data_IF_326662233269
#
_entry.id   IF_326662233269
#
_cell.length_a   1.000
_cell.length_b   1.000
_cell.length_c   1.000
_cell.angle_alpha   90.00
_cell.angle_beta   90.00
_cell.angle_gamma   90.00
#
_symmetry.space_group_name_H-M   'P 1'
#
loop_
_entity.id
_entity.type
_entity.pdbx_description
1 polymer ?
#
# COMPACT_ATOMS: atom_id res chain seq x y z
N UNK A 1 -1.23 -6.02 23.93
CA UNK A 1 -0.42 -4.67 23.07
C UNK A 1 -1.41 -4.66 22.19
N UNK A 2 -2.43 -2.81 21.95
CA UNK A 2 -3.52 -3.16 20.97
C UNK A 2 -2.44 -2.39 20.01
N UNK A 3 -2.26 -3.56 18.53
CA UNK A 3 -2.32 -2.96 16.93
C UNK A 3 -2.23 -1.58 16.87
N UNK A 4 -1.87 -0.79 16.96
CA UNK A 4 -1.82 0.35 16.52
C UNK A 4 -1.38 0.55 14.58
N UNK A 5 -2.65 1.55 13.61
CA UNK A 5 -2.41 1.10 12.46
C UNK A 5 -1.17 1.94 12.43
N UNK A 6 -0.27 1.92 11.24
CA UNK A 6 0.66 2.96 11.30
C UNK A 6 0.31 2.94 9.96
N UNK A 7 1.22 4.50 8.82
CA UNK A 7 1.16 4.74 7.84
C UNK A 7 1.12 3.78 6.62
N UNK A 8 1.95 3.24 6.98
CA UNK A 8 2.21 1.97 5.84
C UNK A 8 1.72 0.91 5.68
N UNK A 9 0.63 0.23 6.59
CA UNK A 9 -0.46 -0.56 6.87
C UNK A 9 -1.16 0.43 6.03
N UNK A 10 -2.00 1.04 6.10
CA UNK A 10 -2.78 2.08 5.04
C UNK A 10 -2.59 2.26 3.76
N UNK A 11 -0.79 2.62 3.54
CA UNK A 11 -0.26 1.96 2.32
C UNK A 11 -0.50 0.84 1.64
N UNK A 12 0.08 -0.50 2.45
CA UNK A 12 -0.52 -1.52 1.84
C UNK A 12 -1.70 -2.29 1.85
N UNK A 13 -2.86 -1.69 2.45
CA UNK A 13 -3.86 -1.45 2.54
C UNK A 13 -4.75 -0.90 1.15
N UNK A 14 -4.18 -0.12 0.51
CA UNK A 14 -4.05 0.74 -0.72
C UNK A 14 -4.11 0.20 -1.52
N UNK A 15 -2.71 -0.98 -1.69
CA UNK A 15 -2.60 -1.58 -2.52
C UNK A 15 -3.14 -2.29 -2.96
N UNK A 16 -3.21 -3.44 -2.01
CA UNK A 16 -4.12 -4.56 -2.10
C UNK A 16 -5.57 -4.40 -2.28
N UNK A 17 -6.50 -2.96 -1.83
CA UNK A 17 -7.31 -2.70 -2.19
C UNK A 17 -7.76 -2.75 -4.19
N UNK A 18 -6.61 -1.87 -3.65
CA UNK A 18 -6.43 -1.54 -5.69
C UNK A 18 -6.26 -2.61 -6.39
N UNK A 19 -5.57 -3.56 -6.58
CA UNK A 19 -5.53 -4.79 -6.95
C UNK A 19 -7.03 -5.96 -7.00
N UNK A 20 -7.35 -5.92 -5.59
CA UNK A 20 -8.93 -6.52 -5.76
C UNK A 20 -10.22 -6.02 -6.21
N UNK A 21 -9.75 -4.69 -6.44
CA UNK A 21 -11.50 -4.29 -7.03
C UNK A 21 -10.80 -4.04 -8.82
N UNK A 22 -9.59 -3.99 -9.41
CA UNK A 22 -9.38 -4.23 -10.45
C UNK A 22 -9.36 -5.56 -10.75
N UNK A 23 -9.15 -6.94 -9.80
CA UNK A 23 -9.80 -7.98 -10.51
C UNK A 23 -11.12 -8.11 -10.38
N UNK A 24 -12.17 -7.52 -9.19
CA UNK A 24 -13.37 -7.18 -9.12
C UNK A 24 -13.82 -6.85 -10.54
N UNK A 25 -13.54 -6.18 -11.17
CA UNK A 25 -14.19 -5.12 -11.79
C UNK A 25 -13.48 -6.19 -13.45
N UNK A 26 -12.81 -6.98 -13.55
CA UNK A 26 -12.25 -7.29 -14.80
C UNK A 26 -13.46 -8.71 -14.66
N UNK A 27 -13.74 -9.40 -13.46
CA UNK A 27 -14.84 -10.58 -13.50
C UNK A 27 -16.11 -9.96 -13.39
N UNK A 28 -16.47 -8.81 -13.27
CA UNK A 28 -17.96 -8.76 -12.56
C UNK A 28 -18.36 -7.72 -13.78
N UNK A 29 -17.65 -6.93 -14.86
CA UNK A 29 -17.96 -6.26 -15.77
C UNK A 29 -17.41 -6.86 -16.92
N UNK A 30 -17.87 -6.33 -18.20
CA UNK A 30 -17.52 -6.35 -19.81
C UNK A 30 -15.71 -5.76 -19.95
N UNK A 31 -15.24 -4.94 -18.77
CA UNK A 31 -13.78 -4.44 -19.08
C UNK A 31 -13.19 -6.06 -19.18
N UNK A 32 -12.10 -6.28 -20.17
CA UNK A 32 -10.90 -6.78 -20.20
C UNK A 32 -10.01 -7.05 -18.87
N UNK A 33 -9.89 -8.07 -18.60
CA UNK A 33 -9.42 -8.43 -17.18
C UNK A 33 -7.94 -7.62 -17.10
N UNK A 34 -7.44 -7.96 -18.02
CA UNK A 34 -5.88 -7.66 -18.58
C UNK A 34 -5.45 -5.89 -18.37
N UNK A 35 -6.84 -5.35 -18.94
CA UNK A 35 -7.15 -3.32 -18.81
C UNK A 35 -7.21 -3.27 -17.62
N UNK A 36 -8.09 -4.22 -16.81
CA UNK A 36 -8.78 -3.94 -15.06
C UNK A 36 -7.23 -4.35 -14.23
N UNK A 37 -6.50 -4.94 -14.08
CA UNK A 37 -5.63 -5.03 -13.44
C UNK A 37 -4.36 -3.99 -14.09
N UNK A 38 -3.92 -4.14 -15.68
CA UNK A 38 -3.16 -3.20 -15.26
C UNK A 38 -3.52 -1.47 -15.17
N UNK A 39 -4.76 -0.84 -14.87
CA UNK A 39 -5.07 0.01 -14.43
C UNK A 39 -4.94 0.20 -13.36
N UNK A 40 -5.52 -1.02 -12.10
CA UNK A 40 -5.45 -0.64 -10.91
C UNK A 40 -4.11 -0.79 -9.95
N UNK A 41 -2.92 -1.50 -11.63
CA UNK A 41 -1.48 -1.62 -11.11
C UNK A 41 -1.25 -0.28 -11.16
N UNK A 42 -1.45 0.76 -11.97
CA UNK A 42 -1.17 2.49 -12.02
C UNK A 42 -1.15 3.03 -11.16
N UNK A 43 -2.53 2.79 -11.06
CA UNK A 43 -3.53 2.89 -9.01
C UNK A 43 -2.28 3.08 -8.20
N UNK A 44 -2.23 1.45 -7.70
CA UNK A 44 -1.07 1.02 -6.83
C UNK A 44 0.33 1.68 -6.93
N UNK A 45 0.72 1.79 -8.01
CA UNK A 45 2.22 2.39 -8.52
C UNK A 45 1.66 4.16 -8.00
N UNK A 46 0.85 4.47 -8.28
CA UNK A 46 0.73 5.99 -7.58
C UNK A 46 0.62 6.19 -6.21
N UNK A 47 -0.34 5.34 -5.30
CA UNK A 47 -0.27 4.75 -3.92
C UNK A 47 1.24 4.94 -3.44
N UNK A 48 1.83 4.04 -3.98
CA UNK A 48 3.09 3.53 -3.42
C UNK A 48 4.49 5.07 -4.05
N UNK A 49 4.17 4.92 -4.90
CA UNK A 49 4.65 6.54 -5.44
C UNK A 49 4.48 7.73 -4.27
N UNK A 50 3.15 8.31 -3.93
CA UNK A 50 2.87 8.74 -3.13
C UNK A 50 3.06 8.64 -1.91
N UNK A 51 3.37 7.19 -1.36
CA UNK A 51 3.78 6.61 0.28
C UNK A 51 4.68 7.17 0.41
N UNK A 52 6.00 6.78 -0.58
CA UNK A 52 7.23 6.91 -0.63
C UNK A 52 8.20 8.36 -0.58
N UNK A 53 7.37 9.33 -1.35
CA UNK A 53 8.27 10.28 -2.29
C UNK A 53 7.28 11.33 -1.64
N UNK A 54 6.20 11.51 -1.61
CA UNK A 54 5.47 12.73 -1.02
C UNK A 54 5.35 12.81 0.66
N UNK A 55 4.41 11.46 1.12
CA UNK A 55 4.78 11.46 2.58
C UNK A 55 6.17 10.84 2.65
N UNK A 56 7.17 10.86 1.81
CA UNK A 56 8.56 10.14 1.92
C UNK A 56 9.20 10.57 3.11
N UNK A 57 10.59 9.88 3.55
CA UNK A 57 10.51 8.80 4.90
C UNK A 57 10.52 9.68 5.76
N UNK A 58 9.93 9.65 7.26
CA UNK A 58 10.17 9.85 8.32
C UNK A 58 11.52 10.32 8.77
N UNK A 59 11.12 11.42 9.17
CA UNK A 59 12.28 12.30 9.15
C UNK A 59 13.40 12.11 10.46
N UNK A 60 13.39 10.96 11.58
CA UNK A 60 13.31 10.96 12.62
C UNK A 60 13.53 9.52 12.97
N UNK A 61 14.74 8.63 13.15
CA UNK A 61 15.25 7.40 13.98
C UNK A 61 14.19 6.78 15.06
N UNK A 62 13.14 7.75 15.57
CA UNK A 62 12.25 6.81 16.64
C UNK A 62 11.23 5.87 15.89
N UNK A 63 11.31 5.88 14.72
CA UNK A 63 10.50 5.25 13.92
C UNK A 63 11.20 3.47 13.99
N UNK A 64 12.54 3.69 13.95
CA UNK A 64 13.56 2.28 14.13
C UNK A 64 13.65 1.89 15.28
N UNK A 65 13.34 2.05 16.13
CA UNK A 65 13.97 2.32 17.53
C UNK A 65 13.11 0.71 18.03
N UNK A 66 12.07 0.24 18.30
CA UNK A 66 11.18 -0.68 18.64
C UNK A 66 11.98 -2.11 18.22
N UNK A 67 13.12 -2.11 17.15
CA UNK A 67 13.26 -3.20 16.82
C UNK A 67 14.88 -3.51 17.45
N UNK A 68 15.72 -2.23 18.03
CA UNK A 68 16.72 -2.48 18.55
C UNK A 68 16.84 -2.64 20.05
N UNK A 69 15.42 -2.49 20.94
CA UNK A 69 15.53 -2.90 21.95
C UNK A 69 14.87 -4.15 22.19
N UNK A 70 14.72 -5.26 21.27
CA UNK A 70 14.61 -6.51 21.31
C UNK A 70 15.33 -7.07 20.99
N UNK A 71 16.71 -6.36 20.80
CA UNK A 71 17.99 -6.92 20.89
C UNK A 71 19.15 -7.16 21.81
N UNK A 72 18.82 -6.06 23.19
CA UNK A 72 19.44 -5.95 24.26
C UNK A 72 18.82 -6.81 25.45
#
# INVERSE_FOLDING_TARGET
MAYDWQYYDLVLFGIALSMSVGAGVGYLTSISLSVAIISAGLVACAIIGHGLFINGPVDEPQDLTNEVEALN
#
